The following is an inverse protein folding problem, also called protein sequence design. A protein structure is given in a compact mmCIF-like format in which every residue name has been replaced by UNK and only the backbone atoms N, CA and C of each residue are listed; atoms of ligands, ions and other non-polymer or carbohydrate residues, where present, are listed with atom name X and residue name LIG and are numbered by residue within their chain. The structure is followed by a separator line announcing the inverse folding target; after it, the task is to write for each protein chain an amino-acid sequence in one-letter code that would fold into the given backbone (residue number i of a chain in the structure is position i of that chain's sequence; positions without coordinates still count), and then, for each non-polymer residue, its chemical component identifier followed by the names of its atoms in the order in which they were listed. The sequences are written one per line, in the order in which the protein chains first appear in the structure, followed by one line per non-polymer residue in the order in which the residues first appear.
data_IF_594503564354
#
_entry.id   IF_594503564354
#
_cell.length_a   1.000
_cell.length_b   1.000
_cell.length_c   1.000
_cell.angle_alpha   90.00
_cell.angle_beta   90.00
_cell.angle_gamma   90.00
#
_symmetry.space_group_name_H-M   'P 1'
#
loop_
_entity.id
_entity.type
_entity.pdbx_description
1 polymer ?
#
# COMPACT_ATOMS: atom_id res chain seq x y z
N UNK A 1 -29.10 27.13 -22.70
CA UNK A 1 -28.30 27.28 -21.89
C UNK A 1 -28.17 25.94 -21.14
N UNK A 2 -26.99 25.82 -21.26
CA UNK A 2 -26.96 23.94 -21.27
C UNK A 2 -26.57 24.25 -19.57
N UNK A 3 -27.67 23.37 -18.37
CA UNK A 3 -27.12 22.79 -17.72
C UNK A 3 -25.90 22.34 -16.93
N UNK A 4 -24.55 22.22 -16.67
CA UNK A 4 -23.76 21.86 -16.13
C UNK A 4 -24.51 21.35 -14.96
N UNK A 5 -24.26 19.44 -15.09
CA UNK A 5 -24.60 18.65 -14.03
C UNK A 5 -22.75 18.88 -13.84
N UNK A 6 -22.92 19.59 -12.39
CA UNK A 6 -22.47 19.65 -11.15
C UNK A 6 -22.67 17.49 -10.44
N UNK A 7 -20.97 17.64 -11.39
CA UNK A 7 -20.68 16.06 -10.84
C UNK A 7 -20.92 15.78 -9.06
N UNK A 8 -21.60 15.13 -8.86
CA UNK A 8 -21.77 14.59 -7.13
C UNK A 8 -20.59 13.81 -7.07
N UNK A 9 -19.74 14.47 -6.01
CA UNK A 9 -19.09 13.52 -5.64
C UNK A 9 -19.21 12.59 -4.73
N UNK A 10 -19.03 11.43 -5.79
CA UNK A 10 -19.34 9.97 -4.84
C UNK A 10 -18.27 9.73 -4.34
N UNK A 11 -18.00 10.03 -3.15
CA UNK A 11 -17.50 9.21 -1.73
C UNK A 11 -16.14 9.38 -1.66
N UNK A 12 -15.21 10.18 -0.63
CA UNK A 12 -13.83 10.17 -0.45
C UNK A 12 -13.23 9.01 0.43
N UNK A 13 -13.98 7.67 -0.11
CA UNK A 13 -13.57 6.79 0.63
C UNK A 13 -11.41 6.27 0.01
N UNK A 14 -10.64 6.66 0.50
CA UNK A 14 -9.45 6.55 0.40
C UNK A 14 -9.10 7.54 0.69
N UNK A 15 -9.38 9.30 1.09
CA UNK A 15 -8.84 10.37 1.57
C UNK A 15 -7.44 10.51 2.40
N UNK A 16 -7.57 8.96 2.97
CA UNK A 16 -6.40 8.80 4.04
C UNK A 16 -5.46 8.13 3.26
N UNK A 17 -5.58 7.93 2.09
CA UNK A 17 -4.44 6.90 1.68
C UNK A 17 -3.29 7.21 0.66
N UNK A 18 -2.07 6.91 0.92
CA UNK A 18 -1.07 7.63 0.87
C UNK A 18 -0.58 6.99 -0.73
N UNK A 19 -1.18 5.39 -0.88
CA UNK A 19 -0.96 4.73 -2.39
C UNK A 19 -2.06 5.42 -2.90
N UNK A 20 -2.26 5.34 -4.31
CA UNK A 20 -3.14 5.81 -5.11
C UNK A 20 -3.80 4.69 -5.56
N UNK A 21 -5.65 4.79 -4.90
CA UNK A 21 -6.25 3.89 -4.99
C UNK A 21 -6.80 3.57 -6.65
N UNK A 22 -6.76 4.41 -7.61
CA UNK A 22 -6.97 4.21 -8.97
C UNK A 22 -5.91 3.40 -9.54
N UNK A 23 -4.91 3.61 -9.44
CA UNK A 23 -3.62 2.94 -9.59
C UNK A 23 -3.51 1.49 -9.59
N UNK A 24 -4.01 1.32 -8.37
CA UNK A 24 -4.19 -0.09 -7.58
C UNK A 24 -5.19 -0.95 -8.42
N UNK A 25 -6.55 -0.06 -8.57
CA UNK A 25 -8.01 -0.54 -9.65
C UNK A 25 -7.50 -1.18 -10.78
N UNK A 26 -6.55 -0.05 -11.51
CA UNK A 26 -5.56 -0.31 -13.28
C UNK A 26 -5.21 -1.52 -12.97
N UNK A 27 -4.19 -1.98 -12.16
CA UNK A 27 -3.23 -2.85 -11.99
C UNK A 27 -4.47 -4.08 -12.03
N UNK A 28 -5.39 -4.09 -11.09
CA UNK A 28 -6.05 -4.94 -10.64
C UNK A 28 -6.72 -5.67 -11.78
N UNK A 29 -7.69 -4.50 -12.44
CA UNK A 29 -8.34 -4.70 -13.44
C UNK A 29 -7.71 -5.46 -14.94
N UNK A 30 -6.46 -4.86 -15.40
CA UNK A 30 -5.39 -5.32 -16.23
C UNK A 30 -5.27 -7.03 -16.12
N UNK A 31 -4.88 -7.01 -14.81
CA UNK A 31 -4.24 -8.45 -13.96
C UNK A 31 -5.14 -9.48 -14.11
N UNK A 32 -6.27 -9.23 -13.65
CA UNK A 32 -7.07 -10.29 -13.38
C UNK A 32 -8.42 -10.51 -14.77
N UNK A 33 -8.34 -9.40 -15.89
CA UNK A 33 -9.60 -9.26 -16.88
C UNK A 33 -10.77 -9.78 -16.67
N UNK A 34 -11.22 -8.84 -15.27
CA UNK A 34 -12.43 -9.65 -14.57
C UNK A 34 -13.12 -7.87 -14.05
N UNK A 35 -14.39 -7.57 -14.56
CA UNK A 35 -14.94 -6.41 -13.35
C UNK A 35 -14.53 -6.32 -11.80
N UNK A 36 -13.75 -5.05 -11.60
CA UNK A 36 -12.64 -4.96 -10.04
C UNK A 36 -13.79 -3.93 -9.74
N UNK A 37 -14.62 -4.43 -7.65
CA UNK A 37 -15.29 -3.72 -7.28
C UNK A 37 -14.54 -2.34 -6.79
N UNK A 38 -15.34 -1.18 -6.91
CA UNK A 38 -14.37 0.01 -6.52
C UNK A 38 -13.66 -0.52 -5.09
N UNK A 39 -14.85 -1.00 -4.44
CA UNK A 39 -13.58 -1.23 -2.65
C UNK A 39 -12.97 -2.28 -2.44
N UNK A 40 -12.72 -3.52 -4.04
CA UNK A 40 -11.32 -4.28 -4.31
C UNK A 40 -10.28 -3.22 -3.47
N UNK A 41 -10.26 -2.59 -4.84
CA UNK A 41 -8.97 -1.65 -4.54
C UNK A 41 -8.61 -0.91 -3.51
N UNK A 42 -9.74 0.04 -2.55
CA UNK A 42 -9.67 0.36 -1.50
C UNK A 42 -8.95 -0.65 -0.31
N UNK A 43 -9.56 -1.71 -0.23
CA UNK A 43 -9.15 -2.86 0.64
C UNK A 43 -7.45 -3.40 0.28
N UNK A 44 -7.21 -3.43 -0.95
CA UNK A 44 -5.81 -3.63 -1.29
C UNK A 44 -4.95 -2.31 -1.08
N UNK A 45 -5.27 -1.27 -1.29
CA UNK A 45 -4.48 -0.21 -0.90
C UNK A 45 -4.44 -0.14 0.75
N UNK A 46 -5.17 -0.56 1.39
CA UNK A 46 -4.95 -0.47 2.86
C UNK A 46 -4.02 -1.12 3.19
N UNK A 47 -4.39 -2.68 2.93
CA UNK A 47 -3.41 -3.92 3.33
C UNK A 47 -1.63 -3.44 3.14
N UNK A 48 -1.48 -2.94 1.52
CA UNK A 48 -0.30 -2.61 0.77
C UNK A 48 0.28 -1.35 2.14
N UNK A 49 -0.59 -0.21 2.02
CA UNK A 49 0.25 1.00 2.99
C UNK A 49 0.32 0.20 4.69
N UNK A 50 -0.44 -0.36 5.07
CA UNK A 50 -0.11 -0.84 6.25
C UNK A 50 0.89 -1.82 6.44
N UNK A 51 1.52 -2.97 5.47
CA UNK A 51 2.66 -3.95 5.28
C UNK A 51 3.61 -2.67 4.87
N UNK A 52 3.21 -1.78 4.08
CA UNK A 52 4.49 -1.05 4.01
C UNK A 52 4.87 -0.32 4.93
N UNK A 53 4.54 0.51 5.72
CA UNK A 53 4.17 0.90 7.05
C UNK A 53 4.97 0.31 8.53
N UNK A 54 4.37 -1.03 8.65
CA UNK A 54 4.97 -2.24 9.54
C UNK A 54 6.68 -2.24 8.87
N UNK A 55 6.78 -2.82 7.78
CA UNK A 55 8.04 -2.96 7.11
C UNK A 55 9.52 -1.73 7.71
N UNK A 56 8.52 -0.80 7.34
CA UNK A 56 9.18 0.45 7.33
C UNK A 56 10.10 1.14 8.84
N UNK A 57 8.84 0.95 9.50
CA UNK A 57 8.75 1.13 10.85
C UNK A 57 9.89 -0.10 11.76
N UNK A 58 9.76 -1.33 11.43
CA UNK A 58 10.87 -2.22 11.88
C UNK A 58 12.06 -2.12 11.00
N UNK A 59 12.34 -1.81 10.26
CA UNK A 59 13.46 -1.27 10.07
C UNK A 59 14.22 -0.29 10.58
N UNK A 60 13.60 1.08 10.82
CA UNK A 60 13.58 2.16 11.17
C UNK A 60 14.29 1.70 13.15
N UNK A 61 13.19 1.13 13.47
CA UNK A 61 13.58 0.42 15.07
C UNK A 61 15.02 -0.52 15.24
N UNK A 62 15.25 -1.27 14.16
CA UNK A 62 16.48 -1.99 13.54
C UNK A 62 17.49 -1.25 13.52
N UNK A 63 17.47 -0.19 12.75
CA UNK A 63 18.73 0.47 12.30
C UNK A 63 19.55 0.95 13.31
N UNK A 64 20.69 0.58 13.70
CA UNK A 64 22.10 1.50 14.43
C UNK A 64 22.88 2.13 13.99
N UNK A 65 22.48 3.26 14.05
CA UNK A 65 23.77 4.33 13.47
C UNK A 65 23.11 5.53 13.36
N UNK A 66 23.73 6.83 12.99
CA UNK A 66 23.14 7.94 12.60
C UNK A 66 22.64 8.57 10.83
N UNK A 67 22.94 7.12 10.14
CA UNK A 67 22.22 6.88 8.89
C UNK A 67 20.75 7.67 8.49
N UNK A 68 20.79 8.49 7.96
CA UNK A 68 19.16 9.53 7.56
C UNK A 68 18.39 8.20 6.46
N UNK A 69 18.75 7.14 5.65
CA UNK A 69 18.19 6.08 4.41
C UNK A 69 18.19 5.48 4.96
N UNK A 70 17.04 4.67 4.89
CA UNK A 70 16.99 3.15 4.57
C UNK A 70 17.52 2.57 3.61
N UNK A 71 18.01 1.35 3.84
CA UNK A 71 18.97 0.49 2.73
C UNK A 71 18.35 -0.54 2.58
N UNK A 72 18.49 -1.37 1.39
CA UNK A 72 17.50 -2.56 1.20
C UNK A 72 18.00 -4.16 1.96
N UNK A 73 19.24 -3.60 2.75
CA UNK A 73 20.02 -4.63 3.37
C UNK A 73 18.93 -4.23 4.97
N UNK A 74 18.49 -3.37 5.59
CA UNK A 74 17.81 -2.81 6.74
C UNK A 74 16.24 -3.22 6.63
N UNK A 75 16.07 -2.85 5.21
CA UNK A 75 14.68 -3.74 5.06
C UNK A 75 14.63 -5.78 5.32
N UNK A 76 15.31 -5.35 4.52
CA UNK A 76 15.75 -7.45 4.57
C UNK A 76 16.26 -7.96 6.14
N UNK A 77 16.91 -7.04 7.09
CA UNK A 77 17.41 -7.71 8.42
C UNK A 77 15.67 -7.20 9.32
N UNK A 78 14.80 -6.63 8.98
CA UNK A 78 13.70 -6.30 9.72
C UNK A 78 12.77 -7.12 9.01
N UNK A 79 12.43 -8.04 7.98
CA UNK A 79 12.06 -8.74 7.62
C UNK A 79 12.02 -9.89 8.23
N UNK A 80 13.42 -10.21 8.45
CA UNK A 80 13.76 -11.59 9.46
C UNK A 80 13.94 -11.70 10.54
N UNK A 81 14.00 -10.58 11.20
CA UNK A 81 13.83 -10.49 12.70
C UNK A 81 12.76 -10.59 13.37
N UNK A 82 11.79 -9.97 11.98
CA UNK A 82 10.12 -10.48 12.61
C UNK A 82 9.73 -11.49 12.08
N UNK A 83 9.36 -12.30 13.08
CA UNK A 83 8.56 -13.67 12.55
C UNK A 83 7.42 -13.50 11.36
N UNK A 84 6.36 -12.62 12.01
CA UNK A 84 4.73 -12.42 11.11
C UNK A 84 5.74 -11.91 9.75
N UNK A 85 6.26 -10.97 9.65
CA UNK A 85 6.91 -10.64 8.29
C UNK A 85 7.90 -11.58 7.63
N UNK A 86 8.63 -12.39 8.41
CA UNK A 86 9.33 -13.47 7.86
C UNK A 86 8.15 -14.55 6.73
N UNK A 87 7.20 -14.71 7.81
CA UNK A 87 5.98 -15.61 7.48
C UNK A 87 5.23 -15.23 6.30
N UNK A 88 5.00 -13.44 6.08
CA UNK A 88 4.56 -13.45 5.16
C UNK A 88 5.61 -13.05 3.90
N UNK A 89 6.83 -12.60 3.74
CA UNK A 89 7.74 -12.90 2.63
C UNK A 89 8.11 -14.25 2.52
N UNK A 90 8.28 -15.59 3.54
CA UNK A 90 8.93 -16.72 2.70
C UNK A 90 8.70 -17.10 1.59
N UNK A 91 7.48 -16.68 0.77
CA UNK A 91 6.38 -17.34 -0.41
C UNK A 91 6.87 -16.17 -1.21
N UNK A 92 8.20 -15.68 -0.98
CA UNK A 92 8.59 -14.80 -2.52
C UNK A 92 10.07 -14.57 -2.29
#
# INVERSE_FOLDING_TARGET
MAKRQKSSSKSQKGKDMLISVQAIHDVLSETTKIQVHPSSSVYLTAILQFVTAEVIETALKNKKGASIALTSDDINKAIQADPELKRLFSLI
#
